data_IF_659781254856
#
_entry.id   IF_659781254856
#
_cell.length_a   1.000
_cell.length_b   1.000
_cell.length_c   1.000
_cell.angle_alpha   90.00
_cell.angle_beta   90.00
_cell.angle_gamma   90.00
#
_symmetry.space_group_name_H-M   'P 1'
#
loop_
_entity.id
_entity.type
_entity.pdbx_description
1 polymer ?
#
# COMPACT_ATOMS: atom_id res chain seq x y z
N UNK A 1 -2.10 11.18 -28.96
CA UNK A 1 -2.42 11.92 -27.41
C UNK A 1 -1.60 10.19 -26.55
N UNK A 2 -0.87 10.41 -25.63
CA UNK A 2 0.08 10.28 -24.25
C UNK A 2 -1.15 10.06 -23.49
N UNK A 3 -1.93 8.70 -23.43
CA UNK A 3 -3.00 8.81 -22.45
C UNK A 3 -2.08 8.00 -20.76
N UNK A 4 -2.08 8.80 -20.09
CA UNK A 4 -1.45 8.70 -18.81
C UNK A 4 -2.47 7.83 -17.98
N UNK A 5 -2.14 6.34 -17.05
CA UNK A 5 -2.73 5.81 -16.85
C UNK A 5 -2.81 6.25 -15.53
N UNK A 6 -4.59 6.18 -15.16
CA UNK A 6 -5.28 6.46 -13.93
C UNK A 6 -5.94 5.76 -13.05
N UNK A 7 -5.84 5.42 -12.01
CA UNK A 7 -7.08 4.89 -11.15
C UNK A 7 -7.81 5.64 -10.00
N UNK A 8 -9.05 5.48 -10.29
CA UNK A 8 -9.47 6.04 -9.04
C UNK A 8 -10.20 4.93 -8.36
N UNK A 9 -10.29 5.05 -6.97
CA UNK A 9 -11.37 4.37 -5.82
C UNK A 9 -12.27 5.28 -5.17
N UNK A 10 -13.68 4.07 -5.06
CA UNK A 10 -14.48 4.62 -4.50
C UNK A 10 -14.77 3.14 -3.17
N UNK A 11 -15.53 3.59 -2.27
CA UNK A 11 -15.99 2.79 -1.58
C UNK A 11 -16.94 3.48 -0.41
N UNK A 12 -18.12 2.86 0.08
CA UNK A 12 -19.31 3.16 0.56
C UNK A 12 -18.78 3.70 1.87
N UNK A 13 -17.60 3.61 2.45
CA UNK A 13 -17.14 4.61 3.66
C UNK A 13 -16.78 6.08 3.27
N UNK A 14 -15.98 6.07 1.89
CA UNK A 14 -15.83 7.68 1.33
C UNK A 14 -17.03 8.45 0.57
N UNK A 15 -16.42 9.89 0.73
CA UNK A 15 -17.48 10.75 0.15
C UNK A 15 -16.95 11.05 -0.96
N UNK A 16 -15.71 11.01 -1.49
CA UNK A 16 -15.48 11.66 -2.72
C UNK A 16 -14.22 10.44 -3.26
N UNK A 17 -14.91 10.03 -4.72
CA UNK A 17 -13.69 9.59 -5.20
C UNK A 17 -11.95 9.38 -4.93
N UNK A 18 -11.09 9.24 -4.54
CA UNK A 18 -9.84 9.14 -4.83
C UNK A 18 -9.14 9.03 -5.70
N UNK A 19 -8.51 9.69 -6.78
CA UNK A 19 -7.86 9.31 -8.33
C UNK A 19 -6.20 9.33 -7.96
N UNK A 20 -5.93 8.03 -8.21
CA UNK A 20 -4.60 8.26 -8.42
C UNK A 20 -3.46 8.81 -9.55
N UNK A 21 -3.15 9.87 -9.63
CA UNK A 21 -2.42 10.39 -10.79
C UNK A 21 -1.19 9.62 -10.66
N UNK A 22 -0.16 9.21 -11.81
CA UNK A 22 1.12 8.79 -11.62
C UNK A 22 2.00 10.25 -11.52
N UNK A 23 1.66 10.95 -11.88
CA UNK A 23 2.37 12.61 -11.69
C UNK A 23 3.48 12.94 -12.92
N UNK A 24 4.55 13.73 -12.69
CA UNK A 24 4.90 14.69 -13.62
C UNK A 24 6.61 13.65 -13.11
N UNK A 25 6.54 12.79 -12.08
CA UNK A 25 7.78 12.61 -11.46
C UNK A 25 8.73 11.30 -12.60
N UNK A 26 9.82 10.86 -12.23
CA UNK A 26 11.20 10.09 -12.62
C UNK A 26 10.10 9.17 -12.20
N UNK A 27 9.46 8.03 -13.57
CA UNK A 27 8.69 6.86 -12.68
C UNK A 27 9.98 5.68 -13.05
N UNK A 28 9.94 4.82 -12.19
CA UNK A 28 10.62 3.77 -12.31
C UNK A 28 10.01 2.08 -11.98
N UNK A 29 10.44 1.55 -12.96
CA UNK A 29 9.49 0.04 -12.84
C UNK A 29 9.92 -0.82 -11.50
N UNK A 30 10.86 -0.35 -10.48
CA UNK A 30 11.24 -1.05 -9.23
C UNK A 30 9.95 -0.04 -8.96
N UNK A 31 9.01 -0.76 -8.06
CA UNK A 31 7.96 -0.47 -7.52
C UNK A 31 8.41 -0.69 -5.54
N UNK A 32 7.97 0.12 -4.94
CA UNK A 32 8.74 0.22 -3.78
C UNK A 32 7.66 -0.74 -3.12
N UNK A 33 6.24 -0.95 -3.48
CA UNK A 33 5.66 -2.03 -2.45
C UNK A 33 6.27 -3.40 -2.93
N UNK A 34 6.60 -3.28 -4.45
CA UNK A 34 6.80 -4.98 -4.84
C UNK A 34 8.27 -5.45 -4.93
N UNK A 35 8.73 -4.67 -3.54
CA UNK A 35 10.61 -5.52 -3.46
C UNK A 35 9.94 -6.77 -2.66
N UNK A 36 11.40 -7.55 -3.07
CA UNK A 36 11.43 -8.70 -1.84
C UNK A 36 11.59 -7.87 -0.47
N UNK A 37 10.93 -9.08 0.58
CA UNK A 37 10.73 -8.28 1.79
C UNK A 37 12.64 -8.10 2.30
N UNK A 38 12.39 -6.74 3.32
CA UNK A 38 13.77 -6.59 4.15
C UNK A 38 14.34 -8.01 4.62
N UNK A 39 13.40 -8.60 5.43
CA UNK A 39 13.85 -10.02 5.55
C UNK A 39 14.37 -10.98 4.87
N UNK A 40 14.19 -11.06 3.91
CA UNK A 40 14.64 -11.96 2.68
C UNK A 40 15.98 -11.42 2.14
N UNK A 41 16.02 -10.29 1.53
CA UNK A 41 17.16 -8.81 1.19
C UNK A 41 18.66 -9.37 2.90
N UNK A 42 17.67 -9.25 4.20
CA UNK A 42 18.91 -9.65 5.10
C UNK A 42 19.35 -10.73 4.83
N UNK A 43 18.68 -11.82 4.65
CA UNK A 43 18.97 -13.24 4.20
C UNK A 43 19.52 -13.68 3.28
N UNK A 44 19.87 -12.46 2.46
CA UNK A 44 20.66 -13.26 0.98
C UNK A 44 20.12 -13.28 0.17
N UNK A 45 18.69 -13.36 -0.12
CA UNK A 45 18.08 -13.65 -1.01
C UNK A 45 18.19 -12.38 -1.82
N UNK A 46 18.19 -12.83 -3.12
CA UNK A 46 18.09 -11.93 -4.32
C UNK A 46 16.86 -11.61 -5.24
N UNK A 47 16.46 -10.96 -5.67
CA UNK A 47 14.41 -11.31 -6.30
C UNK A 47 15.11 -11.02 -8.14
N UNK A 48 15.42 -12.55 -7.98
CA UNK A 48 15.51 -13.13 -9.56
C UNK A 48 14.04 -12.26 -10.48
N UNK A 49 12.98 -12.42 -9.77
CA UNK A 49 11.77 -11.77 -10.97
C UNK A 49 11.75 -10.07 -11.09
N UNK A 50 12.79 -9.46 -10.38
CA UNK A 50 12.66 -8.54 -10.66
C UNK A 50 12.66 -7.80 -12.60
N UNK A 51 11.55 -6.74 -12.10
CA UNK A 51 11.28 -5.75 -13.43
C UNK A 51 12.79 -5.61 -13.88
N UNK A 52 12.86 -5.99 -15.70
CA UNK A 52 14.20 -5.31 -16.15
C UNK A 52 13.81 -3.84 -16.11
N UNK A 53 14.48 -3.05 -16.22
CA UNK A 53 14.94 -1.17 -16.10
C UNK A 53 13.90 -1.13 -17.73
N UNK A 54 13.02 0.60 -17.36
CA UNK A 54 12.28 0.68 -18.19
C UNK A 54 13.17 1.14 -19.84
N UNK A 55 13.63 0.28 -20.87
CA UNK A 55 13.74 0.83 -21.83
C UNK A 55 13.26 2.06 -22.52
N UNK A 56 13.43 3.00 -23.19
CA UNK A 56 13.13 4.43 -23.53
C UNK A 56 12.21 4.36 -24.38
N UNK A 57 11.05 3.50 -24.37
CA UNK A 57 10.38 2.75 -25.38
C UNK A 57 8.69 3.27 -24.81
N UNK A 58 8.08 3.66 -25.32
CA UNK A 58 6.10 4.20 -25.25
C UNK A 58 5.97 2.75 -23.95
N UNK A 59 6.05 2.02 -24.10
CA UNK A 59 5.49 0.75 -23.27
C UNK A 59 6.34 0.37 -22.08
N UNK A 60 8.16 1.13 -22.16
CA UNK A 60 8.78 0.93 -20.84
C UNK A 60 8.38 2.21 -20.30
N UNK A 61 7.97 3.25 -20.27
CA UNK A 61 7.19 4.80 -20.09
C UNK A 61 6.10 4.14 -19.56
N UNK A 62 5.11 3.61 -19.74
CA UNK A 62 3.61 3.46 -19.15
C UNK A 62 3.98 2.17 -18.31
N UNK A 63 5.50 1.39 -18.40
CA UNK A 63 5.05 0.38 -16.96
C UNK A 63 6.02 1.30 -16.20
N UNK A 64 6.47 2.15 -16.11
CA UNK A 64 7.01 2.81 -15.50
C UNK A 64 5.89 3.63 -14.03
N UNK A 65 5.04 4.15 -15.22
CA UNK A 65 3.91 4.95 -15.07
C UNK A 65 2.99 4.06 -13.74
N UNK A 66 2.39 2.92 -14.42
CA UNK A 66 1.37 2.11 -13.77
C UNK A 66 2.19 1.08 -12.36
N UNK A 67 3.59 0.91 -12.29
CA UNK A 67 4.08 0.84 -11.00
C UNK A 67 3.97 2.07 -10.36
N UNK A 68 4.08 3.07 -10.50
CA UNK A 68 3.85 4.45 -9.79
C UNK A 68 2.46 3.93 -9.23
N UNK A 69 1.62 4.20 -9.89
CA UNK A 69 0.35 3.76 -9.40
C UNK A 69 0.02 3.02 -9.03
N UNK A 70 1.00 1.69 -8.79
CA UNK A 70 0.43 0.09 -8.40
C UNK A 70 1.05 0.78 -7.10
N UNK A 71 1.83 1.11 -6.78
CA UNK A 71 2.67 1.55 -5.15
C UNK A 71 1.69 2.81 -4.63
N UNK A 72 0.75 3.59 -5.36
CA UNK A 72 -0.12 4.94 -4.22
C UNK A 72 -1.26 3.95 -4.02
N UNK A 73 -1.90 3.47 -4.91
CA UNK A 73 -2.77 2.22 -4.76
C UNK A 73 -2.75 1.33 -3.16
N UNK A 74 -1.28 0.45 -3.58
CA UNK A 74 -0.91 -0.29 -2.17
C UNK A 74 -0.48 0.64 -1.06
N UNK A 75 0.20 1.63 -1.38
CA UNK A 75 0.08 2.12 0.35
C UNK A 75 -1.05 2.46 0.81
N UNK A 76 -1.86 3.43 0.45
CA UNK A 76 -3.40 3.98 0.52
C UNK A 76 -4.23 2.49 1.32
N UNK A 77 -3.73 1.44 0.59
CA UNK A 77 -4.41 0.65 0.98
C UNK A 77 -4.35 -0.03 2.06
N UNK A 78 -3.19 -0.45 2.30
CA UNK A 78 -2.33 -0.72 3.81
C UNK A 78 -1.96 0.35 4.58
N UNK A 79 -2.43 1.13 4.35
CA UNK A 79 -2.48 2.67 5.28
C UNK A 79 -4.01 2.47 6.36
N UNK A 80 -4.74 2.35 5.11
CA UNK A 80 -6.16 1.87 5.93
C UNK A 80 -6.53 0.56 6.48
N UNK A 81 -6.17 -0.31 6.03
CA UNK A 81 -5.61 -1.86 6.94
C UNK A 81 -5.31 -1.44 8.33
N UNK A 82 -4.29 -1.01 8.28
CA UNK A 82 -3.45 -0.41 9.49
C UNK A 82 -4.69 0.48 10.59
N UNK A 83 -5.32 1.27 9.94
CA UNK A 83 -5.91 2.44 10.63
C UNK A 83 -7.54 1.53 11.57
N UNK A 84 -7.98 0.69 10.42
CA UNK A 84 -9.06 -0.25 10.94
C UNK A 84 -8.21 -1.19 11.65
N UNK A 85 -7.32 -2.06 11.83
CA UNK A 85 -6.77 -3.04 12.79
C UNK A 85 -6.34 -1.89 14.31
N UNK A 86 -5.42 -1.02 14.06
CA UNK A 86 -5.72 -0.20 15.45
C UNK A 86 -7.25 0.33 15.85
N UNK A 87 -8.09 0.32 15.48
CA UNK A 87 -9.42 0.82 15.75
C UNK A 87 -9.95 -0.63 16.85
N UNK A 88 -9.66 -1.40 15.83
CA UNK A 88 -10.06 -2.86 16.28
C UNK A 88 -9.58 -3.19 17.30
N UNK A 89 -8.30 -2.48 17.74
CA UNK A 89 -7.17 -3.04 18.51
C UNK A 89 -7.57 -2.24 19.67
N UNK A 90 -8.41 -1.45 19.85
CA UNK A 90 -7.70 -0.43 20.69
C UNK A 90 -9.63 -0.36 20.86
N UNK A 91 -10.48 -0.54 20.33
CA UNK A 91 -11.56 -1.44 20.47
C UNK A 91 -11.87 -2.32 21.79
N UNK A 92 -10.93 -3.07 21.25
CA UNK A 92 -11.09 -4.55 21.98
C UNK A 92 -9.92 -4.71 23.50
N UNK A 93 -8.95 -3.58 23.26
CA UNK A 93 -7.87 -3.35 24.64
C UNK A 93 -9.10 -2.45 25.68
N UNK A 94 -10.29 -1.24 24.84
CA UNK A 94 -11.17 -0.77 26.09
C UNK A 94 -11.95 -1.61 26.09
N UNK A 95 -12.72 -2.79 26.05
CA UNK A 95 -13.89 -3.66 26.32
C UNK A 95 -12.81 -4.44 27.18
N UNK A 96 -11.53 -5.21 27.26
CA UNK A 96 -11.04 -6.54 28.32
C UNK A 96 -10.79 -5.46 29.53
N UNK A 97 -10.36 -4.20 29.30
CA UNK A 97 -9.69 -3.33 30.19
C UNK A 97 -11.25 -2.80 31.01
N UNK A 98 -12.15 -2.43 31.17
CA UNK A 98 -13.46 -2.14 31.21
C UNK A 98 -14.34 -3.74 31.88
N UNK A 99 -13.10 -4.92 32.08
CA UNK A 99 -14.10 -6.14 32.68
C UNK A 99 -12.98 -6.47 33.63
N UNK A 100 -12.38 -5.89 34.46
CA UNK A 100 -11.58 -6.46 35.36
C UNK A 100 -12.20 -5.35 36.92
N UNK A 101 -13.43 -5.16 37.33
CA UNK A 101 -13.17 -4.90 38.41
C UNK A 101 -14.73 -5.45 39.59
N UNK A 102 -14.81 -5.62 40.39
CA UNK A 102 -15.62 -6.24 41.40
C UNK A 102 -15.69 -7.87 41.24
N UNK A 103 -15.00 -9.00 42.26
CA UNK A 103 -15.16 -9.32 42.78
C UNK A 103 -13.75 -10.69 43.10
N UNK A 104 -13.10 -9.75 43.79
CA UNK A 104 -11.96 -10.59 44.53
C UNK A 104 -11.52 -9.87 46.15
N UNK A 105 -12.83 -9.94 47.13
CA UNK A 105 -13.06 -9.99 48.47
C UNK A 105 -13.69 -10.32 49.51
N UNK A 106 -13.56 -11.73 49.49
CA UNK A 106 -14.11 -12.30 50.81
C UNK A 106 -13.03 -13.20 51.34
#
# INVERSE_FOLDING_TARGET
MSSVPTATYGAPDVSEPIVFEPGQQIHTTNGRTTQISDIVLKAGGEDRDKPTEAKDTALGQLRAQLTTVQDKVNEFLTERMKKEKEDKTDVERRILDDGVDEDDSD
#
